data_IF_571056331811
#
_entry.id   IF_571056331811
#
_cell.length_a   1.000
_cell.length_b   1.000
_cell.length_c   1.000
_cell.angle_alpha   90.00
_cell.angle_beta   90.00
_cell.angle_gamma   90.00
#
_symmetry.space_group_name_H-M   'P 1'
#
loop_
_entity.id
_entity.type
_entity.pdbx_description
1 polymer ?
#
# COMPACT_ATOMS: atom_id res chain seq x y z
N UNK A 1 4.72 6.10 -16.44
CA UNK A 1 5.93 5.76 -16.86
C UNK A 1 6.56 6.56 -17.63
N UNK A 2 7.77 7.70 -17.65
CA UNK A 2 8.48 8.22 -18.59
C UNK A 2 8.96 7.37 -19.74
N UNK A 3 8.71 7.44 -21.15
CA UNK A 3 8.87 6.14 -22.25
C UNK A 3 8.14 5.12 -22.08
N UNK A 4 6.92 5.01 -22.15
CA UNK A 4 5.95 3.61 -22.23
C UNK A 4 5.80 4.58 -24.17
N UNK A 5 6.70 3.79 -24.74
CA UNK A 5 5.96 4.08 -26.43
C UNK A 5 4.77 3.83 -26.67
N UNK A 6 4.07 2.77 -25.66
CA UNK A 6 2.67 2.13 -26.07
C UNK A 6 2.02 3.39 -25.84
N UNK A 7 2.37 4.50 -24.88
CA UNK A 7 1.64 5.11 -24.28
C UNK A 7 2.03 6.39 -24.12
N UNK A 8 2.70 7.46 -25.40
CA UNK A 8 3.51 8.32 -25.28
C UNK A 8 3.09 9.83 -24.44
N UNK A 9 1.45 9.77 -24.41
CA UNK A 9 0.47 10.48 -23.54
C UNK A 9 0.34 10.26 -21.78
N UNK A 10 1.02 9.26 -21.21
CA UNK A 10 1.11 8.17 -19.97
C UNK A 10 -0.71 7.59 -19.98
N UNK A 11 -0.61 7.59 -19.22
CA UNK A 11 -1.87 6.63 -18.56
C UNK A 11 -2.28 6.60 -17.35
N UNK A 12 -3.34 6.62 -16.49
CA UNK A 12 -3.82 6.27 -15.50
C UNK A 12 -4.01 4.82 -15.28
N UNK A 13 -3.36 4.26 -13.79
CA UNK A 13 -3.55 3.36 -13.10
C UNK A 13 -4.64 3.38 -12.16
N UNK A 14 -5.82 2.81 -12.19
CA UNK A 14 -6.96 2.57 -10.91
C UNK A 14 -6.77 1.05 -10.36
N UNK A 15 -5.82 1.15 -9.01
CA UNK A 15 -5.58 -0.25 -8.31
C UNK A 15 -6.90 -0.38 -7.47
N UNK A 16 -7.53 -1.87 -7.75
CA UNK A 16 -8.93 -2.15 -6.56
C UNK A 16 -8.72 -3.39 -5.92
N UNK A 17 -9.60 -3.98 -4.91
CA UNK A 17 -9.99 -5.03 -4.55
C UNK A 17 -11.61 -5.29 -5.17
N UNK A 18 -11.93 -6.63 -5.22
CA UNK A 18 -13.03 -7.42 -5.22
C UNK A 18 -12.77 -8.52 -4.07
N UNK A 19 -13.84 -8.93 -4.02
CA UNK A 19 -13.90 -9.56 -2.68
C UNK A 19 -15.67 -10.47 -2.26
N UNK A 20 -15.74 -11.65 -1.89
CA UNK A 20 -17.34 -12.42 -2.19
C UNK A 20 -17.51 -12.34 -0.47
N UNK A 21 -16.91 -11.90 0.28
CA UNK A 21 -17.46 -12.20 1.94
C UNK A 21 -16.74 -10.43 2.24
N UNK A 22 -17.05 -10.30 3.87
CA UNK A 22 -17.27 -9.11 4.44
C UNK A 22 -15.67 -9.59 5.13
N UNK A 23 -14.94 -8.30 5.43
CA UNK A 23 -13.87 -8.34 6.23
C UNK A 23 -13.82 -9.67 7.48
N UNK A 24 -15.28 -9.47 8.24
CA UNK A 24 -14.67 -10.80 9.53
C UNK A 24 -14.66 -11.74 8.95
N UNK A 25 -15.35 -12.17 7.67
CA UNK A 25 -15.64 -13.87 7.30
C UNK A 25 -14.24 -14.14 6.50
N UNK A 26 -13.69 -13.16 5.67
CA UNK A 26 -12.30 -13.30 5.24
C UNK A 26 -11.27 -13.24 6.05
N UNK A 27 -11.26 -12.78 7.22
CA UNK A 27 -10.29 -13.11 7.74
C UNK A 27 -10.40 -14.23 8.73
N UNK A 28 -11.29 -14.93 9.07
CA UNK A 28 -11.92 -16.41 8.96
C UNK A 28 -11.13 -17.43 7.93
N UNK A 29 -11.12 -16.92 6.53
CA UNK A 29 -11.08 -17.84 5.92
C UNK A 29 -12.22 -18.61 5.30
N UNK A 30 -13.04 -17.61 5.25
CA UNK A 30 -14.80 -17.63 4.46
C UNK A 30 -14.47 -16.84 3.43
N UNK A 31 -13.97 -16.64 2.82
CA UNK A 31 -14.09 -16.13 1.78
C UNK A 31 -12.70 -15.42 0.94
N UNK A 32 -12.76 -14.74 0.06
CA UNK A 32 -11.63 -14.44 -0.79
C UNK A 32 -11.50 -12.87 -1.17
N UNK A 33 -10.27 -12.44 -1.21
CA UNK A 33 -9.62 -11.01 -1.77
C UNK A 33 -9.05 -10.83 -3.07
N UNK A 34 -9.67 -10.87 -4.17
CA UNK A 34 -8.44 -10.63 -5.58
C UNK A 34 -8.55 -8.88 -5.48
N UNK A 35 -7.65 -8.68 -5.95
CA UNK A 35 -6.19 -7.66 -7.09
C UNK A 35 -6.52 -7.22 -8.64
N UNK A 36 -6.94 -6.07 -8.54
CA UNK A 36 -7.07 -5.74 -10.06
C UNK A 36 -6.45 -4.54 -10.33
N UNK A 37 -6.22 -4.44 -11.56
CA UNK A 37 -6.14 -2.73 -11.96
C UNK A 37 -6.85 -2.67 -13.40
N UNK A 38 -7.18 -1.46 -13.28
CA UNK A 38 -7.68 -1.14 -15.04
C UNK A 38 -6.91 0.40 -15.13
N UNK A 39 -6.65 1.19 -16.60
CA UNK A 39 -5.92 2.06 -16.79
C UNK A 39 -6.97 2.47 -17.55
N UNK A 40 -6.76 3.85 -17.75
CA UNK A 40 -7.06 5.14 -18.85
C UNK A 40 -6.10 5.79 -19.48
N UNK A 41 -6.54 6.51 -20.80
CA UNK A 41 -5.67 7.14 -21.58
C UNK A 41 -6.37 8.37 -21.84
N UNK A 42 -7.36 8.81 -20.96
CA UNK A 42 -8.41 9.79 -21.39
C UNK A 42 -8.69 11.08 -20.61
N UNK A 43 -7.73 10.46 -19.58
CA UNK A 43 -8.63 11.25 -18.28
C UNK A 43 -9.36 10.99 -17.67
N UNK A 44 -9.60 9.33 -17.66
CA UNK A 44 -10.61 8.30 -16.72
C UNK A 44 -12.07 8.42 -17.40
N UNK A 45 -12.45 9.60 -18.30
CA UNK A 45 -13.42 9.08 -18.97
C UNK A 45 -13.53 7.62 -19.36
N UNK A 46 -13.01 6.42 -19.98
CA UNK A 46 -12.83 5.54 -20.34
C UNK A 46 -12.19 4.51 -19.65
N UNK A 47 -12.49 3.23 -19.10
CA UNK A 47 -11.24 2.64 -18.57
C UNK A 47 -11.84 1.38 -19.73
N UNK A 48 -9.96 0.44 -19.17
CA UNK A 48 -9.82 -0.84 -19.50
C UNK A 48 -10.61 -1.71 -19.21
N UNK A 49 -10.40 -3.01 -19.64
CA UNK A 49 -11.11 -4.06 -18.98
C UNK A 49 -10.28 -4.49 -17.90
N UNK A 50 -10.70 -4.94 -16.70
CA UNK A 50 -10.39 -5.30 -15.62
C UNK A 50 -8.89 -6.31 -15.54
N UNK A 51 -8.11 -5.80 -14.78
CA UNK A 51 -6.55 -7.18 -15.34
C UNK A 51 -6.41 -7.85 -13.75
N UNK A 52 -6.72 -8.54 -13.50
CA UNK A 52 -6.12 -9.56 -12.52
C UNK A 52 -4.73 -10.14 -12.32
N UNK A 53 -4.06 -9.25 -10.95
CA UNK A 53 -2.84 -9.32 -10.62
C UNK A 53 -2.67 -10.30 -8.95
N UNK A 54 -3.76 -11.12 -9.04
CA UNK A 54 -3.82 -11.67 -7.48
C UNK A 54 -2.73 -12.78 -7.08
N UNK A 55 -2.51 -13.53 -8.46
CA UNK A 55 -1.51 -14.41 -8.01
C UNK A 55 -0.12 -13.71 -7.86
N UNK A 56 0.27 -12.23 -8.15
CA UNK A 56 1.32 -11.64 -8.35
C UNK A 56 1.47 -11.26 -7.44
N UNK A 57 0.46 -10.47 -6.42
CA UNK A 57 0.64 -9.56 -5.53
C UNK A 57 -0.01 -10.18 -4.23
N UNK A 58 -0.84 -11.16 -4.01
CA UNK A 58 -1.40 -11.88 -2.77
C UNK A 58 -0.88 -13.06 -2.66
N UNK A 59 -1.05 -13.71 -1.47
CA UNK A 59 -1.37 -15.32 -0.84
C UNK A 59 -2.16 -15.66 -0.67
N UNK A 60 -3.31 -16.11 -0.82
CA UNK A 60 -4.03 -16.75 -0.68
C UNK A 60 -4.16 -18.47 -0.39
N UNK A 61 -4.36 -19.11 0.39
CA UNK A 61 -4.71 -20.48 0.63
C UNK A 61 -5.79 -21.09 0.56
N UNK A 62 -6.73 -20.74 -0.11
CA UNK A 62 -7.62 -21.11 -1.01
C UNK A 62 -7.95 -21.88 -1.74
N UNK A 63 -7.04 -23.36 -1.81
CA UNK A 63 -7.30 -24.29 -3.14
C UNK A 63 -8.74 -24.81 -3.22
N UNK A 64 -10.10 -24.86 -2.20
CA UNK A 64 -11.18 -24.76 -2.36
C UNK A 64 -12.12 -24.22 -3.35
N UNK A 65 -11.46 -22.78 -3.39
CA UNK A 65 -12.20 -21.77 -4.12
C UNK A 65 -11.49 -21.33 -5.50
N UNK A 66 -9.82 -21.62 -5.57
CA UNK A 66 -9.03 -21.59 -6.86
C UNK A 66 -8.00 -22.59 -6.35
N UNK A 67 -7.54 -23.82 -7.16
CA UNK A 67 -6.53 -24.55 -6.69
C UNK A 67 -5.54 -24.07 -6.85
N UNK A 68 -5.30 -22.57 -8.11
CA UNK A 68 -3.74 -21.71 -7.91
C UNK A 68 -3.78 -21.13 -6.49
N UNK A 69 -4.76 -21.37 -5.92
CA UNK A 69 -4.43 -20.19 -4.26
C UNK A 69 -4.32 -20.83 -3.44
N UNK A 70 -2.90 -21.70 -3.47
CA UNK A 70 -2.69 -22.64 -2.73
C UNK A 70 -1.01 -22.03 -2.34
N UNK A 71 -1.37 -21.23 -1.35
CA UNK A 71 0.00 -20.15 -0.94
C UNK A 71 0.83 -20.61 0.06
N UNK A 72 1.67 -20.90 0.88
CA UNK A 72 1.89 -21.86 2.34
C UNK A 72 1.73 -20.46 3.36
N UNK A 73 1.96 -19.12 2.88
CA UNK A 73 1.85 -18.15 3.90
C UNK A 73 0.42 -17.59 4.58
N UNK A 74 -0.91 -18.44 3.59
CA UNK A 74 -2.21 -18.26 4.07
C UNK A 74 -2.61 -16.63 4.43
N UNK A 75 -2.28 -15.68 3.41
CA UNK A 75 -2.79 -14.41 3.43
C UNK A 75 -3.84 -14.43 3.47
N UNK A 76 -4.99 -13.68 4.25
CA UNK A 76 -6.07 -13.82 4.03
C UNK A 76 -7.37 -12.66 3.18
N UNK A 77 -7.13 -11.87 4.00
CA UNK A 77 -7.61 -10.44 4.00
C UNK A 77 -6.37 -9.65 3.20
N UNK A 78 -6.65 -9.04 1.93
CA UNK A 78 -5.98 -8.44 1.59
C UNK A 78 -6.50 -6.88 0.97
N UNK A 79 -5.68 -5.55 1.05
CA UNK A 79 -6.14 -4.38 0.16
C UNK A 79 -5.15 -3.78 0.17
N UNK A 80 -5.43 -3.27 -1.43
CA UNK A 80 -4.56 -2.02 -1.45
C UNK A 80 -5.09 -0.69 -0.56
N UNK A 81 -4.26 0.00 0.10
CA UNK A 81 -4.61 1.20 1.09
C UNK A 81 -5.22 2.17 0.27
N UNK A 82 -6.38 3.33 0.79
CA UNK A 82 -6.91 3.91 0.76
C UNK A 82 -6.04 5.19 0.10
N UNK A 83 -6.14 5.92 -1.12
CA UNK A 83 -5.91 6.96 -1.50
C UNK A 83 -4.88 6.61 -2.99
N UNK A 84 -3.92 7.04 -3.28
CA UNK A 84 -2.65 7.08 -4.13
C UNK A 84 -1.58 6.35 -4.38
N UNK A 85 -1.42 5.37 -5.50
CA UNK A 85 -0.50 5.19 -5.63
C UNK A 85 0.98 5.70 -5.75
N UNK A 86 2.28 5.60 -5.64
CA UNK A 86 3.48 6.43 -5.95
C UNK A 86 3.68 6.03 -6.92
N UNK A 87 4.17 7.03 -7.84
CA UNK A 87 5.30 6.97 -9.22
C UNK A 87 6.15 7.46 -9.06
N UNK A 88 7.75 6.96 -9.14
CA UNK A 88 9.00 7.52 -8.75
C UNK A 88 9.29 8.48 -9.98
N UNK A 89 9.24 9.69 -9.62
CA UNK A 89 10.13 10.23 -10.25
C UNK A 89 11.53 10.75 -10.65
N UNK A 90 12.22 10.53 -9.29
CA UNK A 90 13.65 10.96 -9.44
C UNK A 90 14.40 9.54 -9.20
N UNK A 91 15.64 9.92 -10.18
CA UNK A 91 16.65 8.68 -9.86
C UNK A 91 16.47 7.25 -10.27
N UNK A 92 16.59 6.10 -9.55
CA UNK A 92 17.30 5.25 -9.91
C UNK A 92 15.95 4.37 -10.42
N UNK A 93 14.83 5.07 -9.50
CA UNK A 93 13.42 3.99 -9.44
C UNK A 93 12.78 4.81 -10.32
N UNK A 94 12.97 5.92 -11.10
CA UNK A 94 11.99 6.72 -12.03
C UNK A 94 10.86 5.91 -12.91
N UNK A 95 9.71 6.03 -12.74
CA UNK A 95 9.28 5.23 -13.47
C UNK A 95 8.27 4.36 -12.73
N UNK A 96 9.20 3.82 -11.42
CA UNK A 96 8.04 2.29 -10.80
C UNK A 96 7.38 3.16 -10.55
N UNK A 97 5.99 2.42 -10.37
CA UNK A 97 4.61 2.74 -9.57
C UNK A 97 4.73 1.58 -8.20
N UNK A 98 5.00 2.47 -7.13
CA UNK A 98 4.64 1.49 -5.56
C UNK A 98 3.10 2.02 -5.51
N UNK A 99 2.33 0.79 -5.07
CA UNK A 99 0.92 0.78 -4.27
C UNK A 99 1.26 0.39 -2.79
N UNK A 100 1.00 1.07 -2.22
CA UNK A 100 0.71 0.41 -0.79
C UNK A 100 -0.37 -0.31 -0.25
N UNK A 101 -0.12 -1.63 0.30
CA UNK A 101 -1.43 -2.64 0.38
C UNK A 101 -0.79 -3.17 2.43
N UNK A 102 -1.70 -4.12 2.58
CA UNK A 102 -1.85 -4.83 3.77
C UNK A 102 -2.56 -6.21 3.39
N UNK A 103 -2.41 -7.07 4.15
CA UNK A 103 -3.03 -8.26 4.20
C UNK A 103 -3.05 -9.00 5.67
N UNK A 104 -3.99 -9.87 5.89
CA UNK A 104 -3.87 -10.78 7.50
C UNK A 104 -3.69 -11.85 7.34
N UNK A 105 -3.12 -12.76 8.14
CA UNK A 105 -2.37 -13.68 7.55
C UNK A 105 -2.55 -14.70 8.94
N UNK A 106 -3.18 -15.82 8.40
CA UNK A 106 -3.63 -16.97 9.15
C UNK A 106 -4.85 -16.22 9.84
N UNK A 107 -5.53 -17.63 11.43
CA UNK A 107 -6.40 -17.01 12.00
C UNK A 107 -5.84 -15.79 12.64
N UNK A 108 -7.25 -14.94 12.86
CA UNK A 108 -7.73 -13.50 13.38
C UNK A 108 -7.19 -13.89 15.14
N UNK A 109 -6.14 -12.58 15.56
CA UNK A 109 -5.31 -12.71 16.60
C UNK A 109 -6.30 -11.52 17.00
N UNK A 110 -6.08 -11.07 18.54
CA UNK A 110 -6.50 -10.48 19.46
C UNK A 110 -6.01 -9.22 18.49
N UNK A 111 -6.20 -7.80 18.74
CA UNK A 111 -5.73 -6.61 18.12
C UNK A 111 -4.98 -6.34 16.98
N UNK A 112 -5.69 -7.18 16.40
CA UNK A 112 -5.10 -7.16 14.61
C UNK A 112 -3.81 -7.28 14.37
N UNK A 113 -3.19 -7.87 15.48
CA UNK A 113 -1.94 -8.00 15.10
C UNK A 113 -1.74 -9.44 14.04
N UNK A 114 -2.57 -9.94 13.69
CA UNK A 114 -2.69 -10.36 12.70
C UNK A 114 -2.39 -9.80 10.98
N UNK A 115 -2.53 -8.57 11.13
CA UNK A 115 -2.48 -7.97 9.93
C UNK A 115 -1.17 -7.17 9.99
N UNK A 116 -0.49 -6.69 8.91
CA UNK A 116 0.67 -6.35 8.22
C UNK A 116 0.72 -5.77 7.13
N UNK A 117 1.00 -4.10 6.92
CA UNK A 117 1.52 -3.41 5.89
C UNK A 117 3.09 -4.25 5.18
N UNK A 118 2.48 -4.05 3.68
CA UNK A 118 3.47 -4.05 2.63
C UNK A 118 3.62 -3.37 1.69
N UNK A 119 3.63 -3.66 0.35
CA UNK A 119 3.54 -3.20 -0.77
C UNK A 119 3.31 -4.26 -2.01
N UNK A 120 3.53 -3.91 -3.16
CA UNK A 120 3.69 -3.85 -4.48
C UNK A 120 4.34 -3.01 -5.39
N UNK A 121 5.27 -3.61 -6.62
CA UNK A 121 5.48 -2.59 -7.24
C UNK A 121 5.72 -3.49 -8.70
N UNK A 122 5.80 -2.22 -9.80
CA UNK A 122 6.26 -2.44 -10.99
C UNK A 122 6.54 -1.55 -11.40
N UNK A 123 7.81 -2.12 -12.75
CA UNK A 123 9.16 -1.47 -13.25
C UNK A 123 8.89 -0.93 -14.58
N UNK A 124 8.01 -2.39 -15.16
CA UNK A 124 8.11 -2.40 -16.62
C UNK A 124 5.96 -1.79 -16.75
N UNK A 125 5.58 -1.05 -16.57
CA UNK A 125 4.45 0.00 -17.03
C UNK A 125 2.94 -1.32 -17.08
N UNK A 126 2.95 -1.98 -15.39
CA UNK A 126 2.19 -2.79 -15.08
C UNK A 126 2.11 -4.22 -15.92
N UNK A 127 3.05 -4.45 -16.70
CA UNK A 127 3.22 -6.02 -16.91
C UNK A 127 3.40 -7.48 -15.92
N UNK A 128 4.01 -6.69 -14.80
CA UNK A 128 5.16 -7.71 -14.13
C UNK A 128 4.60 -7.13 -12.35
N UNK A 129 4.27 -7.41 -11.55
CA UNK A 129 4.08 -6.98 -10.14
C UNK A 129 5.21 -7.76 -9.24
N UNK A 130 6.14 -7.40 -8.05
CA UNK A 130 6.62 -7.73 -7.04
C UNK A 130 5.82 -7.25 -5.99
N UNK A 131 5.91 -8.13 -4.65
CA UNK A 131 5.60 -8.15 -3.49
C UNK A 131 7.13 -7.31 -2.75
N UNK A 132 6.67 -6.33 -2.29
CA UNK A 132 7.53 -6.23 -1.25
C UNK A 132 7.78 -6.59 0.31
N UNK A 133 8.70 -6.92 0.81
CA UNK A 133 8.37 -6.97 2.34
C UNK A 133 7.82 -6.50 3.20
N UNK A 134 6.91 -7.20 4.47
CA UNK A 134 6.67 -6.75 5.31
C UNK A 134 7.02 -5.93 6.22
N UNK A 135 6.65 -4.78 6.58
CA UNK A 135 7.14 -3.94 7.38
C UNK A 135 7.75 -4.52 8.84
N UNK A 136 7.21 -5.13 9.29
CA UNK A 136 8.25 -5.80 10.43
C UNK A 136 7.43 -5.26 11.84
N UNK A 137 6.63 -4.46 11.76
CA UNK A 137 4.88 -4.07 13.09
C UNK A 137 4.64 -4.59 12.99
N UNK A 138 3.82 -5.85 13.23
CA UNK A 138 2.24 -6.50 13.62
C UNK A 138 1.47 -5.60 13.73
N UNK A 139 -0.12 -5.07 13.32
CA UNK A 139 -0.98 -4.64 13.15
C UNK A 139 -0.82 -3.43 12.42
N UNK A 140 0.22 -3.28 11.84
CA UNK A 140 0.44 -1.93 10.45
C UNK A 140 -1.05 -2.37 9.50
N UNK A 141 -1.34 -1.42 9.24
CA UNK A 141 -2.61 -1.28 8.13
C UNK A 141 -2.65 -0.20 7.07
N UNK A 142 -3.18 0.57 7.04
CA UNK A 142 -4.16 1.34 5.81
C UNK A 142 -2.44 1.92 5.80
N UNK A 143 -1.55 2.21 4.86
CA UNK A 143 -0.82 2.78 4.39
C UNK A 143 -0.49 3.74 3.19
N UNK A 144 0.24 4.63 3.46
CA UNK A 144 0.31 5.66 2.33
C UNK A 144 2.03 5.56 1.75
N UNK A 145 2.57 6.10 0.60
CA UNK A 145 4.02 6.12 0.42
C UNK A 145 4.33 7.38 -0.53
N UNK A 146 5.55 8.10 0.41
CA UNK A 146 6.37 9.34 -0.80
C UNK A 146 7.26 8.97 -1.16
N UNK A 147 7.92 9.44 -1.79
CA UNK A 147 9.17 9.32 -2.48
C UNK A 147 10.18 10.60 -1.94
N UNK A 148 11.12 10.14 -0.92
CA UNK A 148 12.18 10.93 -0.41
C UNK A 148 13.62 10.95 -1.32
N UNK A 149 14.78 11.97 -1.10
CA UNK A 149 15.64 12.29 -1.73
C UNK A 149 16.71 10.60 -1.87
N UNK A 150 17.32 10.89 -2.87
CA UNK A 150 18.29 9.45 -2.33
C UNK A 150 17.49 8.42 -2.40
N UNK A 151 16.77 8.10 -3.86
CA UNK A 151 16.58 6.45 -4.05
C UNK A 151 15.52 5.90 -3.01
N UNK A 152 15.17 7.12 -2.17
CA UNK A 152 14.32 6.58 -0.69
C UNK A 152 12.64 6.63 -0.29
N UNK A 153 12.07 5.41 0.05
CA UNK A 153 10.58 5.38 0.28
C UNK A 153 10.32 5.93 1.67
N UNK A 154 9.25 6.65 2.25
CA UNK A 154 8.80 6.36 3.04
C UNK A 154 7.18 6.07 3.10
N UNK A 155 6.97 4.90 4.06
CA UNK A 155 5.59 4.86 3.91
C UNK A 155 4.93 4.87 5.17
N UNK A 156 4.06 5.43 5.46
CA UNK A 156 3.19 6.25 7.01
C UNK A 156 1.83 5.18 6.58
N UNK A 157 1.98 4.44 8.11
CA UNK A 157 0.89 3.10 8.44
C UNK A 157 0.13 3.29 9.34
N UNK A 158 -1.10 3.27 9.50
CA UNK A 158 -1.89 3.00 10.29
C UNK A 158 -1.55 1.94 11.50
N UNK A 159 -1.30 2.35 12.94
CA UNK A 159 -1.77 1.77 14.04
C UNK A 159 -2.74 1.08 14.31
N UNK A 160 -2.72 -0.25 13.54
CA UNK A 160 -4.65 -0.31 14.18
C UNK A 160 -4.66 -1.26 15.58
N UNK A 161 -3.46 -1.85 15.81
CA UNK A 161 -3.64 -2.43 17.75
C UNK A 161 -4.28 -0.79 18.28
N UNK A 162 -4.10 0.58 18.27
CA UNK A 162 -4.19 1.58 18.93
C UNK A 162 -3.34 1.81 20.33
N UNK A 163 -2.54 1.04 20.64
CA UNK A 163 -1.83 1.08 22.22
C UNK A 163 -0.99 1.75 22.02
N UNK A 164 -0.42 2.44 20.91
CA UNK A 164 0.45 3.16 20.63
C UNK A 164 -0.03 4.34 19.88
N UNK A 165 -0.62 5.45 20.26
CA UNK A 165 -1.08 6.74 19.70
C UNK A 165 -0.42 7.67 18.68
N UNK A 166 0.48 6.82 17.69
CA UNK A 166 1.60 7.35 16.76
C UNK A 166 1.18 6.32 15.19
N UNK A 167 2.11 7.17 14.38
CA UNK A 167 1.59 6.62 12.81
C UNK A 167 3.14 5.74 12.95
N UNK A 168 2.85 4.36 12.35
CA UNK A 168 4.06 3.79 12.14
C UNK A 168 4.79 4.79 10.45
N UNK A 169 5.93 4.36 10.89
CA UNK A 169 7.23 4.84 9.78
C UNK A 169 7.71 4.31 9.70
N UNK A 170 7.83 3.22 8.32
CA UNK A 170 9.04 1.97 7.38
C UNK A 170 9.76 3.23 6.08
N UNK A 171 11.08 3.00 6.73
CA UNK A 171 11.72 3.73 5.13
C UNK A 171 12.54 2.81 4.24
N UNK A 172 12.65 2.77 3.51
CA UNK A 172 13.34 1.97 2.34
C UNK A 172 14.39 2.71 1.65
N UNK A 173 15.54 1.83 1.03
CA UNK A 173 16.38 2.45 0.14
C UNK A 173 16.70 2.18 -1.16
N UNK A 174 15.38 0.78 -0.97
CA UNK A 174 15.86 0.33 -2.18
C UNK A 174 14.21 0.33 -3.13
N UNK A 175 13.75 1.42 -3.30
CA UNK A 175 12.33 2.10 -3.82
C UNK A 175 11.07 0.88 -3.36
N UNK A 176 10.83 0.62 -2.10
CA UNK A 176 9.75 -0.08 -1.47
C UNK A 176 10.19 -1.25 -1.59
N UNK A 177 11.34 -2.28 -2.05
CA UNK A 177 11.25 -3.68 -1.92
C UNK A 177 11.49 -4.49 -0.76
N UNK A 178 12.10 -3.20 0.08
CA UNK A 178 12.72 -4.14 1.37
C UNK A 178 12.35 -2.51 2.37
N UNK A 179 12.12 -3.25 3.60
CA UNK A 179 12.48 -2.47 4.61
C UNK A 179 13.62 -1.53 5.86
N UNK A 180 14.10 -0.65 5.45
CA UNK A 180 15.64 -0.50 6.25
C UNK A 180 15.67 -0.93 7.79
N UNK A 181 14.20 0.30 8.10
CA UNK A 181 13.78 0.05 9.53
C UNK A 181 12.31 0.88 9.76
N UNK A 182 11.35 0.62 10.52
CA UNK A 182 10.26 0.58 10.66
C UNK A 182 10.32 1.18 12.49
N UNK A 183 9.20 1.92 12.10
CA UNK A 183 9.39 2.90 13.76
C UNK A 183 7.84 3.08 14.41
N UNK A 184 7.32 3.45 15.51
CA UNK A 184 6.39 4.63 15.42
C UNK A 184 6.78 5.88 15.92
N UNK A 185 6.36 6.88 15.12
CA UNK A 185 6.61 8.13 14.92
C UNK A 185 5.66 9.20 16.11
N UNK A 186 5.84 9.47 17.16
CA UNK A 186 4.85 10.09 17.79
C UNK A 186 5.05 11.36 18.04
N UNK A 187 5.23 12.07 16.89
CA UNK A 187 4.95 13.37 16.51
C UNK A 187 4.31 13.56 15.87
N UNK A 188 4.00 12.30 15.03
CA UNK A 188 2.40 11.68 13.64
C UNK A 188 1.66 11.29 14.64
N UNK A 189 0.95 11.79 15.68
CA UNK A 189 -0.61 11.68 16.60
C UNK A 189 -1.82 10.39 15.37
N UNK A 190 -1.71 9.48 16.10
CA UNK A 190 -2.65 8.24 15.14
C UNK A 190 -3.84 7.93 16.43
N UNK A 191 -4.88 8.41 15.94
CA UNK A 191 -6.20 7.78 16.64
C UNK A 191 -6.82 6.62 15.89
N UNK A 192 -5.96 5.79 15.05
CA UNK A 192 -6.39 4.49 14.42
C UNK A 192 -7.20 4.41 13.01
N UNK A 193 -6.55 5.65 12.13
CA UNK A 193 -6.96 6.17 10.94
C UNK A 193 -5.89 6.06 10.30
N UNK A 194 -6.13 5.88 9.17
CA UNK A 194 -5.35 6.21 7.57
C UNK A 194 -5.18 7.67 7.55
N UNK A 195 -3.81 8.00 7.29
CA UNK A 195 -2.89 9.48 7.02
C UNK A 195 -2.58 9.74 5.51
N UNK A 196 -2.61 10.51 4.66
CA UNK A 196 -2.45 11.07 3.71
C UNK A 196 -1.15 11.30 3.87
N UNK A 197 0.23 11.09 3.04
CA UNK A 197 1.38 11.62 2.51
C UNK A 197 1.73 12.04 1.04
N UNK A 198 2.33 12.63 0.63
CA UNK A 198 2.55 13.51 -0.52
C UNK A 198 3.95 14.10 -0.93
N UNK A 199 4.68 14.11 -1.66
CA UNK A 199 5.77 14.26 -2.23
C UNK A 199 5.17 15.99 -2.88
N UNK A 200 5.24 16.96 -2.13
CA UNK A 200 5.21 18.06 -2.87
C UNK A 200 6.36 19.18 -3.50
N UNK A 201 7.33 18.49 -3.33
CA UNK A 201 8.45 19.44 -3.88
C UNK A 201 9.26 19.18 -3.70
N UNK A 202 10.54 19.88 -4.03
CA UNK A 202 12.10 20.00 -4.29
C UNK A 202 12.56 21.13 -3.26
N UNK A 203 13.56 21.31 -2.10
CA UNK A 203 14.18 22.33 -2.26
C UNK A 203 15.64 21.55 -1.54
N UNK A 204 17.15 22.51 -1.94
CA UNK A 204 18.14 22.62 -1.28
C UNK A 204 18.42 20.48 -1.63
N UNK A 205 18.25 20.59 -2.71
CA UNK A 205 18.79 19.21 -2.62
C UNK A 205 17.86 17.69 -2.06
N UNK A 206 16.43 17.96 -1.63
CA UNK A 206 15.65 17.30 -0.68
C UNK A 206 13.63 17.49 -1.14
N UNK A 207 13.51 16.62 -1.23
CA UNK A 207 12.02 16.50 -1.00
C UNK A 207 11.49 17.02 0.12
N UNK A 208 10.54 17.79 -0.40
CA UNK A 208 9.22 18.35 0.96
C UNK A 208 8.32 17.22 0.28
N UNK A 209 7.94 17.10 1.70
CA UNK A 209 6.49 15.83 2.04
C UNK A 209 5.63 16.52 3.15
N UNK A 210 4.27 16.58 1.86
CA UNK A 210 3.50 17.07 3.38
C UNK A 210 2.50 15.42 3.62
N UNK A 211 1.98 15.78 5.22
CA UNK A 211 1.18 15.17 5.40
C UNK A 211 0.20 15.20 6.37
N UNK A 212 -1.07 14.64 6.02
CA UNK A 212 -1.81 15.11 6.83
C UNK A 212 -3.46 13.76 7.47
N UNK A 213 -3.40 14.01 8.55
CA UNK A 213 -4.73 13.24 9.37
C UNK A 213 -5.19 13.97 10.33
N UNK A 214 -6.53 13.36 10.97
CA UNK A 214 -6.77 13.33 12.29
C UNK A 214 -5.44 13.48 13.31
N UNK A 215 -5.57 14.58 14.10
CA UNK A 215 -4.64 14.70 15.18
C UNK A 215 -5.09 14.96 16.55
N UNK A 216 -6.14 13.66 16.64
CA UNK A 216 -6.21 13.97 18.18
C UNK A 216 -6.28 12.11 18.62
N UNK A 217 -5.60 12.23 19.57
CA UNK A 217 -5.25 10.78 20.40
C UNK A 217 -6.51 10.12 20.66
N UNK A 218 -7.72 10.50 20.87
CA UNK A 218 -8.57 9.83 21.40
C UNK A 218 -10.04 9.78 20.10
N UNK A 219 -10.26 10.66 19.26
CA UNK A 219 -11.34 11.10 18.55
C UNK A 219 -10.42 11.35 16.89
N UNK A 220 -11.30 10.72 16.11
CA UNK A 220 -10.61 11.24 14.54
C UNK A 220 -11.59 12.61 14.04
N UNK A 221 -10.93 13.41 14.73
CA UNK A 221 -11.46 15.10 14.72
C UNK A 221 -9.84 15.91 14.67
N UNK A 222 -10.02 17.30 14.28
CA UNK A 222 -9.01 17.72 14.23
C UNK A 222 -8.39 17.89 13.15
N UNK A 223 -8.56 17.76 11.97
CA UNK A 223 -7.62 17.84 10.72
C UNK A 223 -6.53 18.58 11.11
N UNK A 224 -5.32 17.96 10.53
CA UNK A 224 -3.91 18.93 10.52
C UNK A 224 -3.13 18.12 9.75
N UNK A 225 -2.41 19.59 9.29
CA UNK A 225 -1.49 19.13 7.84
C UNK A 225 -0.01 19.41 8.31
N UNK A 226 1.10 19.25 7.94
CA UNK A 226 2.56 19.40 8.35
C UNK A 226 3.39 18.92 6.96
#
# INVERSE_FOLDING_TARGET
>A
MPNDDAYPNGRIFLFYNTGNNNEGQVRKGNGLRQVWYKTSIDNGQIWSEGINITLQVHRPKQPQINPTYNFEEDWRSFANTPGHALQFQNEKYKGRIFVSANHSQGNPKKNFTDYVANGYYTDDHGKIFRISDDVGIAGSNESMAAELSHNKLMMNSRNQRGDIRAKIVSISSNGGATWDTSYFDKTLIDPVNEGSILTIGHKKGKNIIAFCNAANIKRRDTLYYA
#
